data_IF_107327680596
#
_entry.id   IF_107327680596
#
_cell.length_a   1.000
_cell.length_b   1.000
_cell.length_c   1.000
_cell.angle_alpha   90.00
_cell.angle_beta   90.00
_cell.angle_gamma   90.00
#
_symmetry.space_group_name_H-M   'P 1'
#
loop_
_entity.id
_entity.type
_entity.pdbx_description
1 polymer ?
#
# COMPACT_ATOMS: atom_id res chain seq x y z
N UNK A 1 -22.81 11.94 -1.23
CA UNK A 1 -22.43 10.74 -0.61
C UNK A 1 -21.24 10.71 -0.20
N UNK A 2 -21.41 9.87 0.88
CA UNK A 2 -20.05 9.80 1.44
C UNK A 2 -19.44 8.21 1.75
N UNK A 3 -18.73 7.62 0.52
CA UNK A 3 -18.59 6.90 0.66
C UNK A 3 -16.96 6.98 1.46
N UNK A 4 -16.83 5.71 2.16
CA UNK A 4 -15.68 5.42 3.27
C UNK A 4 -14.40 5.39 1.68
N UNK A 5 -13.59 6.11 2.58
CA UNK A 5 -12.32 5.48 1.81
C UNK A 5 -11.58 3.89 1.52
N UNK A 6 -11.68 3.51 0.75
CA UNK A 6 -11.14 2.32 0.45
C UNK A 6 -9.70 2.28 0.60
N UNK A 7 -9.30 0.62 0.74
CA UNK A 7 -7.77 0.30 0.91
C UNK A 7 -7.02 -0.74 0.42
N UNK A 8 -6.10 -0.98 -0.06
CA UNK A 8 -5.49 -2.14 -0.51
C UNK A 8 -4.22 -2.33 -0.06
N UNK A 9 -4.17 -3.24 0.73
CA UNK A 9 -2.26 -3.80 1.25
C UNK A 9 -1.82 -4.59 0.22
N UNK A 10 -0.71 -4.92 -0.47
CA UNK A 10 -0.11 -5.61 -0.83
C UNK A 10 1.47 -5.71 -0.81
N UNK A 11 2.05 -7.11 -0.19
CA UNK A 11 2.96 -7.32 0.82
C UNK A 11 2.96 -8.79 0.41
N UNK A 12 4.08 -9.66 0.71
CA UNK A 12 4.13 -11.30 0.32
C UNK A 12 4.32 -11.82 1.83
N UNK A 13 4.44 -11.05 2.84
CA UNK A 13 4.48 -11.67 4.17
C UNK A 13 3.17 -11.74 5.04
N UNK A 14 2.47 -12.56 5.16
CA UNK A 14 1.44 -12.69 5.94
C UNK A 14 1.17 -11.53 7.40
N UNK A 15 2.38 -11.67 7.55
CA UNK A 15 2.48 -11.60 9.20
C UNK A 15 2.37 -9.63 9.40
N UNK A 16 3.37 -9.39 8.26
CA UNK A 16 2.99 -8.20 8.08
C UNK A 16 1.74 -7.08 7.40
N UNK A 17 1.18 -8.30 6.32
CA UNK A 17 -0.26 -7.20 6.16
C UNK A 17 -0.82 -7.56 7.44
N UNK A 18 -0.89 -8.36 8.34
CA UNK A 18 -2.23 -8.20 9.05
C UNK A 18 -1.55 -7.06 10.08
N UNK A 19 -0.30 -6.90 10.56
CA UNK A 19 0.18 -5.98 11.45
C UNK A 19 -0.46 -4.70 10.65
N UNK A 20 0.13 -4.01 9.23
CA UNK A 20 -0.34 -2.97 9.20
C UNK A 20 -1.70 -2.59 9.32
N UNK A 21 -2.54 -3.66 8.82
CA UNK A 21 -3.89 -4.12 8.97
C UNK A 21 -4.43 -2.99 9.73
N UNK A 22 -3.93 -3.94 11.69
CA UNK A 22 -4.50 -3.67 12.62
C UNK A 22 -4.13 -2.28 13.60
N UNK A 23 -2.77 -1.83 12.31
CA UNK A 23 -2.53 -0.71 12.91
C UNK A 23 -3.25 0.74 11.76
N UNK A 24 -3.78 0.58 10.83
CA UNK A 24 -5.22 1.15 9.79
C UNK A 24 -5.58 1.44 10.39
N UNK A 25 -6.27 0.50 11.29
CA UNK A 25 -8.18 -0.06 11.40
C UNK A 25 -8.19 1.37 12.70
N UNK A 26 -6.99 0.87 13.55
CA UNK A 26 -6.18 2.27 14.42
C UNK A 26 -6.12 3.42 14.19
N UNK A 27 -5.58 3.86 13.50
CA UNK A 27 -5.00 5.19 13.07
C UNK A 27 -6.75 5.72 12.16
N UNK A 28 -7.27 4.70 11.46
CA UNK A 28 -7.91 5.63 10.50
C UNK A 28 -9.25 4.31 10.00
N UNK A 29 -10.26 4.60 11.89
CA UNK A 29 -11.17 3.91 11.65
C UNK A 29 -12.02 3.73 10.47
N UNK A 30 -11.85 5.18 9.87
CA UNK A 30 -12.92 5.10 8.39
C UNK A 30 -12.30 4.39 7.45
N UNK A 31 -11.28 4.10 7.17
CA UNK A 31 -10.97 3.08 5.77
C UNK A 31 -11.13 2.08 6.22
N UNK A 32 -11.88 1.08 4.78
CA UNK A 32 -12.18 0.56 4.71
C UNK A 32 -10.77 -0.83 3.50
N UNK A 33 -11.05 -1.57 4.55
CA UNK A 33 -9.80 -2.47 3.60
C UNK A 33 -10.62 -3.48 2.89
N UNK A 34 -10.39 -3.41 1.06
CA UNK A 34 -10.67 -4.14 0.31
C UNK A 34 -9.99 -5.21 -0.47
N UNK A 35 -9.06 -5.27 -0.09
CA UNK A 35 -8.71 -6.05 -0.66
C UNK A 35 -7.09 -6.69 -0.53
N UNK A 36 -6.16 -7.55 -0.25
CA UNK A 36 -4.76 -8.27 0.29
C UNK A 36 -4.22 -8.62 -1.10
N UNK A 37 -3.25 -8.16 -1.57
CA UNK A 37 -2.42 -8.82 -2.90
C UNK A 37 -1.10 -9.26 -1.88
N UNK A 38 -0.62 -10.42 -2.39
CA UNK A 38 0.55 -11.48 -2.06
C UNK A 38 1.69 -10.89 -2.92
N UNK A 39 1.84 -10.00 -4.39
CA UNK A 39 2.67 -10.12 -5.06
C UNK A 39 1.97 -8.90 -5.72
N UNK A 40 2.87 -8.16 -7.09
CA UNK A 40 2.82 -7.01 -7.80
C UNK A 40 1.40 -7.49 -8.78
N UNK A 41 1.69 -8.28 -9.23
CA UNK A 41 0.17 -9.12 -9.76
C UNK A 41 -0.68 -8.88 -9.39
N UNK A 42 -1.04 -9.63 -8.27
CA UNK A 42 -2.33 -10.08 -7.66
C UNK A 42 -3.08 -8.33 -6.93
N UNK A 43 -2.08 -7.30 -6.71
CA UNK A 43 -2.37 -6.03 -6.77
C UNK A 43 -3.03 -5.04 -8.08
N UNK A 44 -2.40 -5.65 -9.05
CA UNK A 44 -2.89 -5.15 -10.18
C UNK A 44 -4.34 -5.87 -10.54
N UNK A 45 -4.20 -6.78 -10.34
CA UNK A 45 -5.86 -7.40 -10.82
C UNK A 45 -6.42 -7.21 -9.82
N UNK A 46 -6.65 -7.07 -8.20
CA UNK A 46 -7.22 -6.24 -7.12
C UNK A 46 -7.52 -5.10 -7.41
N UNK A 47 -6.49 -4.03 -7.83
CA UNK A 47 -7.28 -3.36 -8.18
C UNK A 47 -8.01 -2.69 -8.73
N UNK A 48 -7.96 -3.49 -10.03
CA UNK A 48 -9.13 -3.13 -11.15
C UNK A 48 -10.50 -3.73 -10.94
N UNK A 49 -9.92 -4.82 -9.92
CA UNK A 49 -11.26 -5.09 -9.03
C UNK A 49 -12.16 -4.27 -8.70
N UNK A 50 -11.35 -3.77 -7.59
CA UNK A 50 -12.29 -2.88 -6.35
C UNK A 50 -11.72 -1.59 -6.52
N UNK A 51 -10.77 -0.68 -7.24
CA UNK A 51 -10.53 0.67 -7.72
C UNK A 51 -10.17 1.28 -6.56
N UNK A 52 -9.26 0.68 -5.28
CA UNK A 52 -9.52 1.54 -3.91
C UNK A 52 -9.17 2.80 -4.10
N UNK A 53 -9.34 3.74 -2.88
CA UNK A 53 -8.72 5.43 -2.94
C UNK A 53 -7.47 5.29 -2.38
N UNK A 54 -6.91 4.08 -1.95
CA UNK A 54 -5.20 4.63 -1.06
C UNK A 54 -4.94 2.88 -1.46
N UNK A 55 -3.63 2.74 -1.97
CA UNK A 55 -3.03 1.28 -1.67
C UNK A 55 -1.51 1.24 -1.28
N UNK A 56 -1.29 0.39 -0.19
CA UNK A 56 0.06 0.45 0.54
C UNK A 56 0.19 -0.55 0.02
N UNK A 57 1.72 -0.46 -0.35
CA UNK A 57 2.61 -1.37 -1.74
C UNK A 57 4.14 -1.44 -0.56
N UNK A 58 4.13 -2.91 -0.42
CA UNK A 58 5.41 -3.29 -0.21
C UNK A 58 6.49 -3.11 -1.72
N UNK A 59 7.37 -2.25 -1.38
CA UNK A 59 8.60 -2.43 -2.60
C UNK A 59 8.86 -3.59 -3.25
N UNK A 60 9.44 -4.46 -2.13
CA UNK A 60 10.09 -5.61 -2.46
C UNK A 60 8.51 -7.10 -2.44
N UNK A 61 8.21 -7.20 -3.67
CA UNK A 61 7.80 -8.52 -4.18
C UNK A 61 8.36 -8.95 -4.75
N UNK A 62 7.75 -10.50 -4.96
CA UNK A 62 7.96 -11.43 -6.40
C UNK A 62 7.42 -11.20 -7.34
N UNK A 63 8.45 -10.75 -8.80
CA UNK A 63 7.90 -10.47 -9.97
C UNK A 63 7.67 -9.40 -9.92
N UNK A 64 6.44 -8.94 -10.17
CA UNK A 64 6.43 -7.27 -10.40
C UNK A 64 6.26 -6.61 -8.56
N UNK A 65 7.66 -6.00 -8.85
CA UNK A 65 7.81 -5.32 -7.61
C UNK A 65 6.76 -4.59 -7.74
N UNK A 66 6.24 -3.49 -6.05
CA UNK A 66 5.65 -2.47 -5.68
C UNK A 66 5.61 -0.91 -6.67
N UNK A 67 6.85 -0.49 -7.16
CA UNK A 67 6.71 0.79 -7.78
C UNK A 67 7.09 0.04 -9.34
N UNK A 68 6.70 -0.87 -9.70
CA UNK A 68 5.95 -1.23 -10.87
C UNK A 68 4.42 -1.30 -11.39
N UNK A 69 3.85 -2.06 -10.16
CA UNK A 69 2.47 -1.93 -9.51
C UNK A 69 2.07 -0.51 -9.50
N UNK A 70 2.66 0.43 -8.96
CA UNK A 70 2.65 2.29 -8.65
C UNK A 70 2.50 2.46 -9.76
N UNK A 71 3.58 2.55 -10.78
CA UNK A 71 3.18 3.16 -12.40
C UNK A 71 2.33 2.50 -12.85
N UNK A 72 1.52 1.41 -12.65
CA UNK A 72 0.33 1.00 -13.62
C UNK A 72 -1.01 1.25 -12.86
N UNK A 73 -0.76 1.42 -11.45
CA UNK A 73 -1.72 2.54 -11.33
C UNK A 73 -1.88 3.49 -11.41
N UNK A 74 -1.00 4.44 -11.41
CA UNK A 74 -0.73 5.62 -11.72
C UNK A 74 -1.76 6.38 -10.84
N UNK A 75 -2.34 7.97 -11.37
CA UNK A 75 -2.92 8.54 -10.44
C UNK A 75 -4.13 8.65 -10.46
N UNK A 76 -4.94 6.77 -10.45
CA UNK A 76 -6.01 6.36 -10.42
C UNK A 76 -6.29 6.66 -8.62
N UNK A 77 -5.33 6.62 -7.89
CA UNK A 77 -4.95 5.89 -6.22
C UNK A 77 -3.98 6.68 -6.15
N UNK A 78 -4.23 6.90 -4.39
CA UNK A 78 -3.00 7.66 -3.30
C UNK A 78 -2.00 5.78 -3.22
N UNK A 79 -1.06 6.36 -3.20
CA UNK A 79 0.10 5.21 -3.47
C UNK A 79 1.12 5.80 -2.01
N UNK A 80 0.89 4.59 -1.23
CA UNK A 80 2.15 4.76 -0.09
C UNK A 80 2.95 3.60 -0.44
N UNK A 81 4.02 3.99 0.11
CA UNK A 81 5.12 3.10 -0.15
C UNK A 81 5.45 2.14 1.68
N UNK A 82 5.58 1.24 1.63
CA UNK A 82 5.71 0.52 2.84
C UNK A 82 7.47 -0.79 2.64
N UNK A 83 7.97 -0.38 3.61
CA UNK A 83 9.42 -0.63 2.95
C UNK A 83 10.60 -0.60 4.08
N UNK A 84 11.25 -1.48 4.04
CA UNK A 84 12.50 -1.78 5.22
C UNK A 84 13.18 -1.25 5.20
N UNK A 85 13.53 -0.51 3.60
CA UNK A 85 14.68 0.22 3.27
C UNK A 85 14.50 1.64 2.71
N UNK A 86 14.99 2.40 3.68
CA UNK A 86 15.03 4.05 3.36
C UNK A 86 15.11 4.61 1.78
N UNK A 87 16.16 3.76 1.08
CA UNK A 87 16.86 4.17 0.10
C UNK A 87 15.75 3.58 -0.66
N UNK A 88 15.08 2.97 -0.96
CA UNK A 88 13.97 2.03 -1.35
C UNK A 88 12.76 3.36 -1.56
N UNK A 89 12.70 4.24 -0.48
CA UNK A 89 11.63 5.11 -0.40
C UNK A 89 12.07 6.53 -1.33
N UNK A 90 13.37 6.77 -1.00
CA UNK A 90 14.09 7.93 -1.83
C UNK A 90 13.80 7.46 -3.13
N UNK A 91 13.72 5.99 -3.79
CA UNK A 91 13.81 6.15 -4.74
C UNK A 91 11.90 6.00 -5.27
N UNK A 92 11.36 5.71 -4.77
CA UNK A 92 10.02 5.84 -4.80
C UNK A 92 9.50 7.38 -5.28
N UNK A 93 9.74 8.07 -4.33
CA UNK A 93 9.44 9.48 -4.29
C UNK A 93 9.59 10.05 -5.47
N UNK A 94 11.54 9.67 -5.86
CA UNK A 94 11.45 10.04 -7.70
C UNK A 94 10.63 9.60 -8.81
N UNK A 95 9.58 8.53 -8.21
CA UNK A 95 8.54 7.82 -9.21
C UNK A 95 7.29 8.46 -8.80
N UNK A 96 6.84 9.58 -8.51
CA UNK A 96 5.32 10.46 -8.16
C UNK A 96 4.89 9.60 -7.42
N UNK A 97 5.83 8.89 -6.20
CA UNK A 97 5.00 8.58 -4.86
C UNK A 97 4.72 9.24 -3.64
N UNK A 98 3.31 9.14 -3.45
CA UNK A 98 2.44 10.71 -2.85
C UNK A 98 3.06 10.41 -1.03
N UNK A 99 3.72 9.18 -1.00
CA UNK A 99 4.17 8.92 0.61
C UNK A 99 5.02 7.57 1.07
N UNK A 100 5.72 7.66 2.01
CA UNK A 100 6.01 6.07 2.17
C UNK A 100 6.54 5.91 3.92
N UNK A 101 6.06 4.80 3.81
CA UNK A 101 6.30 4.27 5.40
C UNK A 101 7.28 3.27 5.60
N UNK A 102 8.30 3.51 6.47
CA UNK A 102 9.55 2.30 7.00
C UNK A 102 9.00 1.01 7.98
N UNK A 103 9.32 0.35 7.65
CA UNK A 103 8.71 -0.79 8.32
C UNK A 103 9.76 -1.17 9.52
N UNK A 104 9.79 -1.64 11.10
CA UNK A 104 8.14 -1.66 11.39
C UNK A 104 7.20 -0.48 11.03
N UNK A 105 6.17 -0.43 10.86
CA UNK A 105 4.73 0.64 10.76
C UNK A 105 4.84 0.69 12.38
N UNK A 106 4.59 1.85 12.53
CA UNK A 106 3.95 2.36 14.19
C UNK A 106 3.22 3.65 14.27
N UNK A 107 2.28 3.40 14.94
CA UNK A 107 1.20 4.19 15.04
C UNK A 107 1.09 5.58 14.74
N UNK A 108 3.01 6.64 15.66
CA UNK A 108 3.10 7.59 15.18
C UNK A 108 3.47 7.84 13.60
N UNK A 109 3.97 7.25 13.12
CA UNK A 109 3.96 7.35 11.80
C UNK A 109 2.70 7.39 10.16
N UNK A 110 1.51 6.52 11.34
CA UNK A 110 0.13 6.65 10.66
C UNK A 110 -0.28 7.81 10.62
N UNK A 111 -0.06 8.42 11.54
CA UNK A 111 -1.30 10.11 12.32
C UNK A 111 -0.65 11.07 11.39
#
# INVERSE_FOLDING_TARGET
MNARPTAMIADDEPLLRGALQRLLLQAWPELELVAEARNGREAIELFEAHQPTVCFLDVHMPGMNGIEAARRIGARAHVVFVTAHDQYAVEAFNHDALDYLVKPVTPQRLS
#
